data_IF_691258998031
#
_entry.id   IF_691258998031
#
_cell.length_a   1.000
_cell.length_b   1.000
_cell.length_c   1.000
_cell.angle_alpha   90.00
_cell.angle_beta   90.00
_cell.angle_gamma   90.00
#
_symmetry.space_group_name_H-M   'P 1'
#
loop_
_entity.id
_entity.type
_entity.pdbx_description
1 polymer ?
#
# COMPACT_ATOMS: atom_id res chain seq x y z
N UNK A 1 3.81 -27.47 3.78
CA UNK A 1 4.41 -25.89 3.79
C UNK A 1 4.66 -25.95 1.81
N UNK A 2 4.49 -26.45 0.98
CA UNK A 2 4.75 -26.45 -0.36
C UNK A 2 3.78 -25.74 -0.90
N UNK A 3 2.24 -26.53 -0.15
CA UNK A 3 0.92 -26.30 -0.89
C UNK A 3 0.23 -24.89 -0.64
N UNK A 4 0.26 -24.13 0.92
CA UNK A 4 0.34 -23.06 0.77
C UNK A 4 0.98 -21.79 0.22
N UNK A 5 2.16 -22.12 -0.40
CA UNK A 5 2.95 -21.47 -0.78
C UNK A 5 2.57 -21.53 -2.33
N UNK A 6 2.26 -22.00 -3.12
CA UNK A 6 1.48 -22.52 -4.62
C UNK A 6 0.68 -22.06 -4.36
N UNK A 7 -0.35 -22.11 -3.45
CA UNK A 7 -1.42 -21.40 -3.09
C UNK A 7 -1.55 -19.74 -3.27
N UNK A 8 -0.59 -19.26 -2.34
CA UNK A 8 -0.32 -18.00 -2.57
C UNK A 8 -0.18 -17.21 -3.47
N UNK A 9 0.98 -18.69 -4.77
CA UNK A 9 1.57 -17.96 -6.13
C UNK A 9 0.34 -18.19 -6.97
N UNK A 10 -0.92 -18.62 -7.16
CA UNK A 10 -2.02 -19.05 -7.81
C UNK A 10 -3.05 -17.95 -7.31
N UNK A 11 -3.04 -17.34 -5.89
CA UNK A 11 -3.51 -16.54 -5.84
C UNK A 11 -3.10 -15.15 -6.36
N UNK A 12 -2.30 -14.66 -6.76
CA UNK A 12 -1.32 -13.66 -7.38
C UNK A 12 -1.38 -13.49 -9.10
N UNK A 13 -1.64 -14.71 -9.79
CA UNK A 13 -1.36 -15.09 -10.97
C UNK A 13 -2.26 -15.11 -11.82
N UNK A 14 -3.44 -15.79 -11.32
CA UNK A 14 -5.03 -15.76 -11.79
C UNK A 14 -5.73 -13.93 -12.19
N UNK A 15 -4.56 -13.27 -11.16
CA UNK A 15 -5.98 -11.89 -11.44
C UNK A 15 -4.69 -10.96 -12.49
N UNK A 16 -3.63 -11.44 -13.55
CA UNK A 16 -2.42 -10.31 -13.97
C UNK A 16 -3.21 -9.33 -14.71
N UNK A 17 -3.67 -8.46 -13.54
CA UNK A 17 -3.51 -6.91 -14.60
C UNK A 17 -3.12 -5.95 -13.50
N UNK A 18 -2.92 -6.48 -12.09
CA UNK A 18 -3.09 -5.06 -11.10
C UNK A 18 -1.35 -5.95 -10.11
N UNK A 19 -0.75 -5.04 -9.94
CA UNK A 19 1.03 -5.16 -8.84
C UNK A 19 0.47 -4.64 -7.98
N UNK A 20 1.07 -5.48 -6.69
CA UNK A 20 0.65 -5.22 -5.35
C UNK A 20 2.15 -5.57 -4.08
N UNK A 21 2.44 -4.74 -3.41
CA UNK A 21 4.00 -4.69 -2.95
C UNK A 21 3.19 -4.45 -1.42
N UNK A 22 3.77 -5.15 -0.31
CA UNK A 22 4.16 -5.24 1.17
C UNK A 22 5.05 -4.32 1.60
N UNK A 23 5.16 -2.79 2.21
CA UNK A 23 6.00 -1.80 2.19
C UNK A 23 6.01 -1.77 3.60
N UNK A 24 7.03 -1.71 4.14
CA UNK A 24 6.96 -1.92 5.84
C UNK A 24 8.26 -1.08 6.20
N UNK A 25 8.31 -0.56 7.41
CA UNK A 25 9.79 0.38 8.17
C UNK A 25 9.45 0.00 9.54
N UNK A 26 10.77 -1.31 9.85
CA UNK A 26 10.95 -1.85 10.86
C UNK A 26 12.07 -1.68 11.63
N UNK A 27 12.81 -0.05 11.75
CA UNK A 27 13.38 0.50 12.48
C UNK A 27 13.31 1.27 13.65
N UNK A 28 14.28 1.44 14.60
CA UNK A 28 14.09 1.83 15.62
C UNK A 28 12.51 1.41 16.35
N UNK A 29 12.14 0.29 17.00
CA UNK A 29 10.83 -0.19 17.09
C UNK A 29 10.15 -0.46 16.65
N UNK A 30 9.90 0.62 15.46
CA UNK A 30 8.68 0.47 14.95
C UNK A 30 8.38 -0.99 13.95
N UNK A 31 7.31 -1.22 13.31
CA UNK A 31 6.90 -2.51 13.15
C UNK A 31 5.34 -1.92 12.23
N UNK A 32 5.49 -1.02 11.00
CA UNK A 32 4.58 -0.41 10.33
C UNK A 32 4.63 -0.90 9.19
N UNK A 33 3.31 -1.79 8.23
CA UNK A 33 3.46 -2.00 7.50
C UNK A 33 2.37 -1.26 6.90
N UNK A 34 2.16 -1.16 5.28
CA UNK A 34 1.52 -0.59 4.13
C UNK A 34 0.96 -1.43 3.10
N UNK A 35 0.32 -1.74 2.14
CA UNK A 35 0.37 -2.20 0.86
C UNK A 35 0.38 -0.93 -0.11
N UNK A 36 1.03 -0.92 -1.31
CA UNK A 36 0.97 -0.89 -2.76
C UNK A 36 0.12 -1.17 -3.51
N UNK A 37 -0.50 -0.98 -3.55
CA UNK A 37 -1.67 -1.66 -5.05
C UNK A 37 -2.03 -0.77 -6.20
N UNK A 38 -1.64 -1.22 -7.09
CA UNK A 38 -2.31 -1.10 -8.64
C UNK A 38 -3.28 -1.03 -8.70
N UNK A 39 -4.45 -0.09 -9.07
CA UNK A 39 -5.60 -0.19 -9.29
C UNK A 39 -5.78 0.67 -10.84
N UNK A 40 -7.15 -0.37 -11.20
CA UNK A 40 -7.44 0.00 -12.94
C UNK A 40 -9.06 0.34 -12.58
N UNK A 41 -9.16 1.14 -12.97
CA UNK A 41 -10.70 1.71 -13.09
C UNK A 41 -11.38 1.23 -14.30
N UNK A 42 -11.99 -0.09 -14.05
CA UNK A 42 -12.79 -0.32 -15.58
C UNK A 42 -13.86 0.29 -16.16
N UNK A 43 -14.37 1.29 -15.27
CA UNK A 43 -15.44 2.14 -15.74
C UNK A 43 -15.49 3.48 -15.68
N UNK A 44 -14.67 4.07 -15.69
CA UNK A 44 -14.56 5.27 -16.06
C UNK A 44 -12.89 6.07 -16.53
N UNK A 45 -12.99 6.86 -17.23
CA UNK A 45 -11.84 7.63 -17.75
C UNK A 45 -10.26 8.13 -17.27
N UNK A 46 -10.04 7.46 -15.91
CA UNK A 46 -8.94 7.47 -15.21
C UNK A 46 -7.55 6.95 -15.47
N UNK A 47 -6.17 7.26 -15.65
CA UNK A 47 -5.77 6.83 -16.33
C UNK A 47 -4.91 5.47 -14.89
N UNK A 48 -4.42 4.71 -15.35
CA UNK A 48 -4.20 3.40 -13.75
C UNK A 48 -3.02 3.92 -12.97
N UNK A 49 -3.36 4.26 -12.09
CA UNK A 49 -2.58 4.76 -10.33
C UNK A 49 -2.76 3.12 -9.78
N UNK A 50 -1.11 3.29 -8.62
CA UNK A 50 -0.88 2.90 -7.84
C UNK A 50 -1.21 4.02 -6.57
N UNK A 51 -2.46 2.91 -5.62
CA UNK A 51 -2.71 3.33 -4.51
C UNK A 51 -1.58 2.89 -3.03
N UNK A 52 -0.70 3.96 -2.24
CA UNK A 52 -0.56 3.05 -0.82
C UNK A 52 -1.44 3.63 0.38
N UNK A 53 -1.49 2.23 0.94
CA UNK A 53 -2.94 1.66 1.77
C UNK A 53 -2.03 1.74 3.03
N UNK A 54 -2.75 1.91 4.36
CA UNK A 54 -1.94 2.19 6.08
C UNK A 54 -3.45 1.61 6.42
N UNK A 55 -3.81 0.71 7.16
CA UNK A 55 -4.61 0.00 8.29
C UNK A 55 -4.62 0.71 9.54
N UNK A 56 -5.96 0.43 9.82
CA UNK A 56 -6.33 1.38 11.20
C UNK A 56 -5.47 1.05 12.50
N UNK A 57 -5.19 -0.86 12.46
CA UNK A 57 -4.12 -1.00 13.57
C UNK A 57 -2.57 -0.86 13.58
N UNK A 58 -2.29 -0.48 12.68
CA UNK A 58 -0.86 0.34 12.12
C UNK A 58 -0.47 1.04 13.87
N UNK A 59 -0.93 1.07 14.63
CA UNK A 59 -0.50 2.09 15.86
C UNK A 59 -0.40 4.03 15.17
N UNK A 60 -0.93 3.94 14.29
CA UNK A 60 -0.85 5.42 13.80
C UNK A 60 -1.84 5.93 14.59
N UNK A 61 -1.27 7.75 15.08
CA UNK A 61 -2.56 8.32 15.35
C UNK A 61 -3.80 8.45 14.29
N UNK A 62 -5.37 8.39 14.97
CA UNK A 62 -6.27 8.32 14.15
C UNK A 62 -6.56 9.67 13.52
N UNK A 63 -5.99 10.98 14.02
CA UNK A 63 -6.32 12.12 13.63
C UNK A 63 -5.01 12.48 12.41
N UNK A 64 -4.33 11.67 12.17
CA UNK A 64 -3.66 11.62 11.08
C UNK A 64 -4.04 11.38 10.17
N UNK A 65 -4.40 9.76 9.95
CA UNK A 65 -4.95 8.88 9.28
C UNK A 65 -6.62 9.49 9.08
N UNK A 66 -7.28 10.24 9.54
CA UNK A 66 -8.87 11.10 9.05
C UNK A 66 -8.73 12.36 8.06
N UNK A 67 -7.80 12.27 7.85
CA UNK A 67 -7.69 13.28 6.59
C UNK A 67 -6.94 12.34 5.23
N UNK A 68 -7.19 11.38 5.32
CA UNK A 68 -7.03 10.03 3.82
C UNK A 68 -8.66 9.54 3.69
N UNK A 69 -8.22 9.13 2.59
CA UNK A 69 -9.84 8.32 2.07
C UNK A 69 -9.55 7.23 2.55
N UNK A 70 -10.70 6.42 3.07
CA UNK A 70 -10.82 4.90 3.82
C UNK A 70 -11.65 4.08 2.61
N UNK A 71 -11.14 3.11 2.55
CA UNK A 71 -11.40 2.00 1.70
C UNK A 71 -11.55 0.56 2.17
N UNK A 72 -12.69 0.20 2.48
CA UNK A 72 -13.60 -1.44 3.52
C UNK A 72 -12.03 -1.90 3.06
N UNK A 73 -11.91 -2.48 1.87
CA UNK A 73 -10.98 -3.75 1.47
C UNK A 73 -9.19 -3.06 1.87
N UNK A 74 -8.81 -2.01 1.59
CA UNK A 74 -7.64 -1.65 2.14
C UNK A 74 -7.21 -0.70 3.05
N UNK A 75 -7.99 0.08 3.43
CA UNK A 75 -7.66 0.47 4.31
C UNK A 75 -7.57 2.36 3.97
N UNK A 76 -6.67 2.84 4.94
CA UNK A 76 -6.73 4.88 4.55
C UNK A 76 -5.56 4.70 3.05
N UNK A 77 -5.90 5.36 1.98
CA UNK A 77 -4.90 5.38 1.07
C UNK A 77 -4.37 6.81 1.85
N UNK A 78 -2.98 6.47 2.03
CA UNK A 78 -1.96 7.25 2.22
C UNK A 78 -1.45 8.58 1.25
N UNK A 79 -0.99 6.82 -0.03
CA UNK A 79 -0.30 8.37 -1.24
C UNK A 79 -1.34 7.85 -2.60
N UNK A 80 -1.40 8.69 -3.57
CA UNK A 80 -1.73 7.91 -5.16
C UNK A 80 -1.26 8.82 -6.03
N UNK A 81 -0.55 7.79 -6.76
CA UNK A 81 0.91 7.41 -8.04
C UNK A 81 -0.12 7.46 -9.20
N UNK A 82 -0.22 8.50 -9.96
CA UNK A 82 -0.64 8.21 -11.40
C UNK A 82 0.49 7.88 -12.18
N UNK A 83 0.35 6.23 -12.53
CA UNK A 83 1.46 5.38 -13.31
C UNK A 83 0.77 4.40 -13.82
N UNK A 84 1.18 3.50 -14.75
CA UNK A 84 0.83 2.73 -15.54
C UNK A 84 1.67 1.41 -14.54
N UNK A 85 3.04 1.69 -13.82
CA UNK A 85 3.80 0.91 -13.16
C UNK A 85 5.09 1.59 -12.16
N UNK A 86 4.65 0.66 -10.80
CA UNK A 86 5.38 1.46 -9.84
C UNK A 86 6.44 0.33 -9.38
N UNK A 87 7.71 0.62 -9.20
CA UNK A 87 8.85 0.20 -9.21
C UNK A 87 8.74 0.02 -7.04
N UNK A 88 9.04 -1.11 -6.94
CA UNK A 88 8.45 -1.32 -5.27
C UNK A 88 9.76 -0.92 -4.33
N UNK A 89 11.08 -0.45 -5.23
CA UNK A 89 11.73 0.55 -4.00
C UNK A 89 10.99 2.04 -3.92
N UNK A 90 10.59 2.50 -5.18
CA UNK A 90 9.90 3.80 -5.23
C UNK A 90 8.76 3.84 -4.13
N UNK A 91 8.10 2.81 -3.81
CA UNK A 91 7.26 2.56 -2.72
C UNK A 91 7.39 2.44 -1.47
N UNK A 92 8.26 1.66 -1.67
CA UNK A 92 8.78 1.80 -0.06
C UNK A 92 9.30 3.43 0.06
N UNK A 93 10.73 4.31 -0.58
CA UNK A 93 10.39 5.38 -0.52
C UNK A 93 9.40 6.60 -0.45
N UNK A 94 8.14 6.38 -0.85
CA UNK A 94 7.00 7.29 -0.54
C UNK A 94 6.62 6.91 0.39
N UNK A 95 6.53 5.57 0.51
CA UNK A 95 5.70 5.42 2.56
C UNK A 95 6.51 5.71 3.31
N UNK A 96 8.12 5.88 3.30
CA UNK A 96 9.09 6.16 4.39
C UNK A 96 9.04 8.09 4.45
N UNK A 97 9.00 8.31 3.24
CA UNK A 97 8.62 9.76 3.03
C UNK A 97 7.18 10.51 3.88
N UNK A 98 6.25 9.90 3.50
CA UNK A 98 5.13 9.63 4.26
C UNK A 98 4.63 9.87 5.49
N UNK A 99 5.67 8.65 6.54
CA UNK A 99 6.14 8.44 8.06
C UNK A 99 6.29 9.83 8.39
N UNK A 100 7.58 10.45 7.46
CA UNK A 100 8.43 11.29 8.08
C UNK A 100 8.11 12.61 8.23
N UNK A 101 7.10 12.86 6.98
CA UNK A 101 6.32 14.19 6.40
C UNK A 101 4.64 14.36 7.82
N UNK A 102 4.62 13.53 8.29
CA UNK A 102 3.16 12.51 9.02
C UNK A 102 4.00 13.30 10.68
N UNK A 103 5.31 13.05 10.62
CA UNK A 103 6.23 12.50 12.10
C UNK A 103 5.15 11.44 13.08
N UNK A 104 5.20 10.24 12.01
CA UNK A 104 4.98 8.71 12.58
C UNK A 104 6.18 8.15 13.19
N UNK A 105 7.06 8.84 12.55
CA UNK A 105 8.43 8.37 12.96
C UNK A 105 9.38 9.21 13.12
N UNK A 106 10.61 9.39 13.89
CA UNK A 106 11.41 10.26 14.88
C UNK A 106 12.59 10.34 14.33
#
# INVERSE_FOLDING_TARGET
MKILRDLWDQFTNDTASAGSYHVGYYEDDYDIEAMAVSRYDELEFEDDYWGIYIFEDEGIDEKILREYQYFDDYGYEIIKVEAEELEFEEAVNLFYQWLDENNVIQ
#
